data_IF_183891577013
#
_entry.id   IF_183891577013
#
_cell.length_a   1.000
_cell.length_b   1.000
_cell.length_c   1.000
_cell.angle_alpha   90.00
_cell.angle_beta   90.00
_cell.angle_gamma   90.00
#
_symmetry.space_group_name_H-M   'P 1'
#
loop_
_entity.id
_entity.type
_entity.pdbx_description
1 polymer ?
#
# COMPACT_ATOMS: atom_id res chain seq x y z
N UNK A 1 37.17 17.92 17.32
CA UNK A 1 36.97 16.88 17.97
C UNK A 1 37.05 15.40 17.37
N UNK A 2 38.11 14.99 17.87
CA UNK A 2 38.64 13.48 17.24
C UNK A 2 37.41 12.63 17.77
N UNK A 3 36.15 12.04 16.55
CA UNK A 3 35.14 11.30 16.32
C UNK A 3 35.90 9.51 17.46
N UNK A 4 34.93 9.54 17.89
CA UNK A 4 35.31 8.19 18.73
C UNK A 4 35.67 6.85 17.81
N UNK A 5 36.07 6.15 18.07
CA UNK A 5 36.49 4.73 17.64
C UNK A 5 35.16 3.82 17.25
N UNK A 6 34.43 3.59 18.37
CA UNK A 6 32.92 3.26 18.58
C UNK A 6 32.22 4.15 17.52
N UNK A 7 31.87 5.60 17.26
CA UNK A 7 31.62 6.27 16.27
C UNK A 7 31.26 5.80 14.95
N UNK A 8 32.82 6.21 14.78
CA UNK A 8 33.66 5.52 13.29
C UNK A 8 33.38 4.30 12.98
N UNK A 9 33.33 2.94 13.83
CA UNK A 9 33.04 1.98 13.49
C UNK A 9 31.51 1.81 13.45
N UNK A 10 30.41 2.33 13.79
CA UNK A 10 29.10 2.75 14.05
C UNK A 10 28.52 3.35 12.44
N UNK A 11 29.35 4.24 11.89
CA UNK A 11 29.25 4.48 10.73
C UNK A 11 29.23 3.88 9.54
N UNK A 12 30.75 2.82 9.94
CA UNK A 12 30.70 1.74 8.65
C UNK A 12 30.24 0.94 8.60
N UNK A 13 29.57 0.19 9.82
CA UNK A 13 28.65 -0.82 10.09
C UNK A 13 27.32 -0.48 9.42
N UNK A 14 26.80 0.68 9.53
CA UNK A 14 25.54 1.46 9.00
C UNK A 14 25.79 1.53 7.54
N UNK A 15 26.69 1.55 6.86
CA UNK A 15 26.80 1.85 5.65
C UNK A 15 27.25 0.65 5.00
N UNK A 16 27.31 -0.85 5.61
CA UNK A 16 27.36 -2.01 5.28
C UNK A 16 25.79 -2.67 5.70
N UNK A 17 24.77 -1.72 6.21
CA UNK A 17 23.89 -2.48 6.53
C UNK A 17 23.44 -2.80 7.55
N UNK A 18 24.41 -3.41 8.10
CA UNK A 18 24.22 -3.86 9.36
C UNK A 18 23.82 -3.25 10.72
N UNK A 19 22.55 -2.77 10.48
CA UNK A 19 21.84 -2.34 11.45
C UNK A 19 22.07 -2.86 13.10
N UNK A 20 21.75 -3.50 13.21
CA UNK A 20 21.87 -4.34 14.77
C UNK A 20 23.95 -3.78 15.44
N UNK A 21 24.25 -4.44 14.87
CA UNK A 21 25.72 -4.17 15.16
C UNK A 21 26.17 -2.36 15.25
N UNK A 22 25.81 -2.03 13.79
CA UNK A 22 25.71 -0.24 14.19
C UNK A 22 24.70 0.48 15.25
N UNK A 23 24.07 0.28 15.81
CA UNK A 23 23.33 0.67 16.71
C UNK A 23 24.26 0.47 18.10
N UNK A 24 25.18 -0.64 17.73
CA UNK A 24 25.58 -0.76 19.31
C UNK A 24 26.77 -0.48 19.46
N UNK A 25 27.68 -0.17 18.26
CA UNK A 25 28.53 0.61 18.45
C UNK A 25 28.41 2.13 18.81
N UNK A 26 27.23 2.70 18.10
CA UNK A 26 26.92 4.20 18.43
C UNK A 26 25.91 4.26 19.26
N UNK A 27 25.54 3.20 20.54
CA UNK A 27 25.16 3.42 22.20
C UNK A 27 26.82 3.18 22.62
N UNK A 28 27.40 2.41 22.39
CA UNK A 28 28.94 2.36 23.10
C UNK A 28 29.52 3.95 22.97
N UNK A 29 29.42 4.32 22.09
CA UNK A 29 30.12 5.83 21.47
C UNK A 29 29.43 6.89 22.81
N UNK A 30 28.28 6.70 22.74
CA UNK A 30 26.80 7.53 24.01
C UNK A 30 27.49 7.28 25.34
N UNK A 31 27.81 6.01 25.38
CA UNK A 31 28.24 6.04 27.43
C UNK A 31 29.86 6.48 27.34
N UNK A 32 30.73 6.90 26.30
CA UNK A 32 31.44 6.91 26.60
C UNK A 32 31.50 8.60 26.39
N UNK A 33 30.62 9.25 25.55
CA UNK A 33 30.36 10.86 24.92
C UNK A 33 28.75 10.71 25.02
N UNK A 34 27.89 11.54 25.99
CA UNK A 34 26.75 11.33 25.99
C UNK A 34 26.17 12.40 24.52
N UNK A 35 27.41 13.52 24.47
CA UNK A 35 27.28 14.80 23.61
C UNK A 35 28.18 14.16 22.23
N UNK A 36 28.66 13.27 22.07
CA UNK A 36 29.35 12.92 20.62
C UNK A 36 27.77 12.85 19.45
N UNK A 37 28.22 14.11 18.90
CA UNK A 37 27.39 13.75 17.25
C UNK A 37 27.59 13.11 16.92
N UNK A 38 28.12 12.43 16.15
CA UNK A 38 28.50 12.11 15.24
C UNK A 38 27.58 10.45 15.21
N UNK A 39 27.74 10.16 16.52
CA UNK A 39 26.78 8.70 17.57
C UNK A 39 25.16 9.22 17.37
N UNK A 40 25.27 10.29 17.74
CA UNK A 40 23.48 10.59 18.26
C UNK A 40 22.81 10.60 16.77
N UNK A 41 23.67 11.26 15.35
CA UNK A 41 22.92 11.46 14.14
C UNK A 41 22.49 9.98 13.32
N UNK A 42 23.85 9.35 13.74
CA UNK A 42 24.29 7.98 13.57
C UNK A 42 22.98 7.34 13.64
N UNK A 43 22.38 6.92 15.38
CA UNK A 43 21.61 6.32 16.02
C UNK A 43 20.12 7.07 15.66
N UNK A 44 20.51 8.10 15.74
CA UNK A 44 18.96 8.74 14.51
C UNK A 44 18.64 8.46 13.13
N UNK A 45 19.97 8.30 12.65
CA UNK A 45 19.23 7.89 11.30
C UNK A 45 18.99 6.64 10.94
N UNK A 46 18.95 5.65 12.03
CA UNK A 46 19.18 4.59 11.99
C UNK A 46 17.36 4.04 12.65
N UNK A 47 17.08 5.14 13.48
CA UNK A 47 16.52 4.81 14.24
C UNK A 47 14.66 5.07 13.49
N UNK A 48 15.58 5.98 12.47
CA UNK A 48 14.30 6.99 11.10
C UNK A 48 14.10 5.86 10.62
N UNK A 49 15.35 4.63 9.92
CA UNK A 49 15.35 3.69 9.00
C UNK A 49 14.38 2.66 9.40
N UNK A 50 13.91 2.39 10.49
CA UNK A 50 13.17 1.88 11.74
C UNK A 50 11.95 2.01 12.23
N UNK A 51 11.62 2.94 11.48
CA UNK A 51 10.46 4.30 11.80
C UNK A 51 10.56 4.04 13.62
N UNK A 52 11.58 4.13 14.05
CA UNK A 52 11.07 4.11 15.60
C UNK A 52 11.31 5.84 15.66
N UNK A 53 10.33 6.72 15.23
CA UNK A 53 9.76 7.91 15.09
C UNK A 53 10.30 8.39 17.27
N UNK A 54 9.99 7.79 17.46
CA UNK A 54 9.65 8.80 19.15
C UNK A 54 11.43 8.84 19.92
N UNK A 55 12.10 7.83 20.01
CA UNK A 55 13.49 7.62 19.77
C UNK A 55 14.31 8.67 18.93
N UNK A 56 13.59 8.24 17.49
CA UNK A 56 14.75 9.65 16.27
C UNK A 56 14.15 11.04 16.96
N UNK A 57 13.03 11.32 17.04
CA UNK A 57 13.19 12.55 17.84
C UNK A 57 14.17 13.08 19.06
N UNK A 58 13.64 12.27 19.85
CA UNK A 58 14.92 12.11 20.81
C UNK A 58 16.28 12.66 20.88
N UNK A 59 16.88 11.30 19.83
CA UNK A 59 18.18 11.82 19.64
C UNK A 59 18.32 13.01 19.16
N UNK A 60 17.66 13.25 18.03
CA UNK A 60 17.83 14.61 17.23
C UNK A 60 17.37 15.88 18.03
N UNK A 61 16.62 15.88 19.16
CA UNK A 61 16.14 17.06 20.30
C UNK A 61 17.86 16.81 20.94
N UNK A 62 18.72 15.98 21.17
CA UNK A 62 19.77 16.24 21.89
C UNK A 62 20.52 16.93 20.95
N UNK A 63 20.72 16.34 19.41
CA UNK A 63 21.44 16.96 19.02
C UNK A 63 21.03 18.35 18.87
N UNK A 64 20.07 18.88 18.98
CA UNK A 64 19.79 20.44 18.62
C UNK A 64 20.15 21.19 19.90
N UNK A 65 20.38 20.81 21.09
CA UNK A 65 20.71 21.08 22.33
C UNK A 65 21.51 21.16 22.40
N UNK A 66 23.02 20.76 21.52
CA UNK A 66 24.17 20.42 21.22
C UNK A 66 24.47 21.47 20.09
N UNK A 67 24.23 21.26 19.23
CA UNK A 67 24.38 22.43 18.12
C UNK A 67 22.85 23.38 17.48
N UNK A 68 22.15 23.70 18.17
CA UNK A 68 20.94 24.95 17.72
C UNK A 68 20.17 25.20 16.34
N UNK A 69 21.13 24.93 15.64
CA UNK A 69 21.18 25.57 14.08
C UNK A 69 21.67 24.05 13.12
N UNK A 70 21.92 22.94 13.70
CA UNK A 70 22.15 21.94 12.82
C UNK A 70 21.18 21.59 12.14
N UNK A 71 21.33 21.90 10.32
CA UNK A 71 20.35 21.87 9.52
C UNK A 71 19.58 20.12 9.31
N UNK A 72 20.58 19.41 9.36
CA UNK A 72 20.31 18.07 9.00
C UNK A 72 18.94 17.37 9.99
N UNK A 73 19.33 17.67 11.34
CA UNK A 73 18.75 17.33 12.71
C UNK A 73 17.07 18.11 12.29
N UNK A 74 17.40 19.25 12.20
CA UNK A 74 16.12 20.31 12.06
C UNK A 74 15.20 19.68 10.86
N UNK A 75 16.28 19.54 9.68
CA UNK A 75 15.64 18.97 8.68
C UNK A 75 14.94 17.70 9.05
N UNK A 76 15.41 16.25 9.71
CA UNK A 76 14.44 15.40 10.41
C UNK A 76 13.04 15.30 10.82
N UNK A 77 13.35 16.46 11.85
CA UNK A 77 12.21 16.71 12.94
C UNK A 77 11.14 17.39 11.96
N UNK A 78 11.38 18.16 11.01
CA UNK A 78 10.48 18.80 10.06
C UNK A 78 9.85 17.88 9.18
N UNK A 79 10.86 17.12 8.76
CA UNK A 79 9.79 16.26 7.99
C UNK A 79 9.25 14.80 9.01
N UNK A 80 9.35 14.48 10.06
CA UNK A 80 8.22 13.87 11.35
C UNK A 80 7.24 14.58 11.21
N UNK A 81 7.64 16.12 11.47
CA UNK A 81 6.06 16.54 12.15
C UNK A 81 5.51 16.90 10.64
N UNK A 82 5.88 16.99 9.07
CA UNK A 82 4.91 17.06 7.90
C UNK A 82 4.48 15.89 7.76
N UNK A 83 5.68 14.76 8.21
CA UNK A 83 4.51 13.29 7.60
C UNK A 83 3.56 13.02 8.54
N UNK A 84 3.55 13.48 9.91
CA UNK A 84 2.41 13.81 10.85
C UNK A 84 1.05 14.82 10.60
N UNK A 85 1.37 15.08 9.51
CA UNK A 85 0.64 16.64 9.04
C UNK A 85 0.47 17.80 9.76
N UNK A 86 1.84 18.12 9.85
CA UNK A 86 1.90 19.48 10.50
C UNK A 86 2.47 20.42 9.23
N UNK A 87 1.90 20.88 8.50
CA UNK A 87 2.73 22.00 7.26
C UNK A 87 3.34 22.79 8.04
N UNK A 88 3.71 23.17 9.04
CA UNK A 88 5.01 24.19 9.55
C UNK A 88 6.24 23.49 8.88
N UNK A 89 6.49 21.81 9.33
CA UNK A 89 7.02 21.14 9.00
C UNK A 89 7.72 21.21 7.43
N UNK A 90 6.73 21.49 6.40
CA UNK A 90 7.10 21.59 5.09
C UNK A 90 7.63 22.83 4.65
N UNK A 91 7.13 23.81 5.19
CA UNK A 91 7.86 25.14 5.76
C UNK A 91 9.25 25.10 5.68
N UNK A 92 9.89 24.55 6.92
CA UNK A 92 10.91 24.37 7.45
C UNK A 92 11.59 23.73 6.42
N UNK A 93 11.36 22.90 5.61
CA UNK A 93 11.90 21.96 4.89
C UNK A 93 12.40 22.65 3.64
N UNK A 94 11.26 23.48 3.46
CA UNK A 94 11.53 24.23 2.16
C UNK A 94 12.36 25.69 2.51
N UNK A 95 12.73 26.13 3.66
CA UNK A 95 13.56 26.98 4.00
C UNK A 95 15.05 26.41 4.17
N UNK A 96 15.17 25.44 4.59
CA UNK A 96 16.55 24.50 4.61
C UNK A 96 16.86 24.09 3.37
N UNK A 97 16.13 23.70 2.10
CA UNK A 97 16.77 23.51 1.55
C UNK A 97 16.72 24.57 0.29
N UNK A 98 16.62 26.06 0.54
CA UNK A 98 16.55 27.75 0.25
C UNK A 98 17.89 27.68 0.52
N UNK A 99 18.61 27.26 1.55
CA UNK A 99 19.79 27.72 1.94
C UNK A 99 20.96 27.95 0.50
N UNK A 100 21.88 28.85 0.86
CA UNK A 100 23.26 28.50 0.37
C UNK A 100 23.75 27.39 0.41
N UNK A 101 23.65 27.05 1.39
CA UNK A 101 24.73 25.88 2.17
C UNK A 101 24.02 24.34 1.96
N UNK A 102 22.66 24.62 1.45
CA UNK A 102 21.59 23.54 1.49
C UNK A 102 22.71 22.28 1.08
N UNK A 103 22.31 20.92 1.62
CA UNK A 103 23.02 20.06 1.36
C UNK A 103 22.40 18.50 0.81
N UNK A 104 22.69 17.61 0.83
CA UNK A 104 22.08 16.29 0.43
C UNK A 104 20.75 15.77 1.30
N UNK A 105 20.69 15.88 2.97
CA UNK A 105 19.83 15.43 3.43
C UNK A 105 18.27 16.57 3.89
N UNK A 106 18.39 17.89 3.25
CA UNK A 106 17.84 18.83 3.33
C UNK A 106 16.91 18.81 1.75
N UNK A 107 17.39 18.41 0.74
CA UNK A 107 16.69 17.91 -0.07
C UNK A 107 16.10 16.72 -0.43
N UNK A 108 17.06 15.56 0.53
CA UNK A 108 15.72 14.18 0.27
C UNK A 108 14.72 14.57 1.47
N UNK A 109 15.01 15.21 2.24
CA UNK A 109 13.46 15.45 3.15
C UNK A 109 13.06 16.11 2.73
N UNK A 110 12.82 17.19 2.09
CA UNK A 110 11.82 17.85 1.30
C UNK A 110 11.26 17.21 0.16
N UNK A 111 12.10 16.49 -0.63
CA UNK A 111 11.52 15.45 -1.71
C UNK A 111 10.87 14.83 -0.89
N UNK A 112 11.17 13.98 0.01
CA UNK A 112 10.16 12.83 0.57
C UNK A 112 8.69 13.31 0.77
N UNK A 113 9.13 14.41 1.57
CA UNK A 113 7.78 14.93 2.14
C UNK A 113 6.91 15.35 0.71
N UNK A 114 6.98 16.19 -0.28
CA UNK A 114 7.00 16.39 -1.32
C UNK A 114 6.13 15.18 -2.41
N UNK A 115 7.15 14.20 -2.04
CA UNK A 115 6.46 12.63 -2.87
C UNK A 115 5.27 12.32 -2.02
N UNK A 116 5.42 11.97 -1.00
CA UNK A 116 4.35 11.58 -0.34
C UNK A 116 2.89 12.64 0.09
N UNK A 117 2.47 13.71 -0.42
CA UNK A 117 1.56 14.77 -0.96
C UNK A 117 1.16 14.63 -2.38
N UNK A 118 1.93 13.70 -3.23
CA UNK A 118 2.05 13.86 -4.65
C UNK A 118 1.87 15.15 -5.52
N UNK A 119 3.08 15.82 -5.02
CA UNK A 119 3.44 16.87 -5.37
C UNK A 119 5.25 16.81 -6.38
N UNK A 120 4.41 16.05 -7.10
CA UNK A 120 5.72 14.75 -7.50
C UNK A 120 6.58 16.14 -8.34
N UNK A 121 6.38 16.73 -9.43
CA UNK A 121 7.39 17.87 -10.22
C UNK A 121 8.32 18.67 -9.12
N UNK A 122 8.19 19.20 -8.16
CA UNK A 122 8.82 19.86 -7.02
C UNK A 122 9.55 18.33 -6.02
N UNK A 123 9.29 17.51 -6.19
CA UNK A 123 9.64 16.15 -5.40
C UNK A 123 10.58 16.08 -6.52
N UNK A 124 10.55 15.79 -8.03
CA UNK A 124 11.66 15.38 -8.52
C UNK A 124 12.71 16.32 -8.60
N UNK A 125 12.49 17.46 -8.58
CA UNK A 125 13.36 18.55 -8.47
C UNK A 125 14.49 18.60 -7.16
N UNK A 126 13.76 18.74 -6.54
CA UNK A 126 14.41 18.19 -5.04
C UNK A 126 15.36 17.03 -5.05
N UNK A 127 14.98 16.01 -5.46
CA UNK A 127 15.25 14.86 -5.51
C UNK A 127 16.86 14.80 -6.56
N UNK A 128 16.79 15.53 -7.51
CA UNK A 128 17.81 15.88 -8.30
C UNK A 128 18.56 16.67 -8.08
N UNK A 129 18.67 17.52 -6.78
CA UNK A 129 19.57 18.02 -6.24
C UNK A 129 20.43 17.43 -5.10
N UNK A 130 19.61 16.67 -4.47
CA UNK A 130 19.94 15.37 -3.72
C UNK A 130 21.36 14.64 -4.20
N UNK A 131 20.71 14.23 -5.90
CA UNK A 131 21.35 13.47 -6.62
C UNK A 131 22.96 14.14 -7.06
N UNK A 132 22.94 15.52 -7.03
CA UNK A 132 24.08 15.74 -7.79
C UNK A 132 24.71 15.85 -6.55
N UNK A 133 24.47 16.15 -5.11
CA UNK A 133 24.95 15.49 -4.19
C UNK A 133 25.39 14.47 -4.08
N UNK A 134 24.60 13.31 -3.93
CA UNK A 134 25.45 11.93 -4.17
C UNK A 134 25.08 11.18 -5.28
N UNK A 135 25.62 11.08 -6.30
CA UNK A 135 24.90 10.90 -7.67
C UNK A 135 24.83 9.23 -7.74
N UNK A 136 25.38 8.03 -7.13
CA UNK A 136 25.21 6.76 -6.81
C UNK A 136 24.51 5.97 -5.14
N UNK A 137 23.58 7.62 -5.10
CA UNK A 137 22.52 7.15 -3.80
C UNK A 137 21.65 6.44 -4.42
N UNK A 138 21.86 4.51 -3.82
CA UNK A 138 20.32 4.12 -4.63
C UNK A 138 19.11 4.64 -3.95
N UNK A 139 18.84 4.96 -2.72
CA UNK A 139 17.39 5.75 -2.40
C UNK A 139 16.97 6.92 -2.95
N UNK A 140 18.35 7.64 -2.90
CA UNK A 140 17.47 9.47 -3.57
C UNK A 140 17.05 8.78 -5.45
N UNK A 141 18.03 7.70 -5.57
CA UNK A 141 17.61 7.11 -7.40
C UNK A 141 15.86 6.89 -7.21
N UNK A 142 15.96 5.63 -6.36
CA UNK A 142 14.59 5.10 -5.94
C UNK A 142 13.31 6.05 -5.96
N UNK A 143 13.76 7.25 -4.90
CA UNK A 143 12.59 8.40 -4.99
C UNK A 143 12.41 9.15 -5.95
N UNK A 144 13.89 9.82 -6.32
CA UNK A 144 13.74 10.16 -8.09
C UNK A 144 12.86 9.31 -9.16
N UNK A 145 12.90 8.15 -9.25
CA UNK A 145 11.95 7.32 -10.01
C UNK A 145 10.45 7.12 -9.89
N UNK A 146 10.26 7.20 -8.13
CA UNK A 146 8.87 7.23 -7.81
C UNK A 146 8.35 8.53 -7.87
N UNK A 147 8.95 9.79 -7.88
CA UNK A 147 8.58 11.26 -8.38
C UNK A 147 8.48 11.20 -9.70
N UNK A 148 8.93 10.36 -10.56
CA UNK A 148 8.89 10.62 -11.90
C UNK A 148 7.80 9.38 -12.38
N UNK A 149 7.77 8.44 -12.25
CA UNK A 149 6.44 7.79 -12.07
C UNK A 149 5.21 8.64 -11.95
N UNK A 150 5.28 9.35 -10.82
CA UNK A 150 3.96 10.24 -10.37
C UNK A 150 3.55 11.29 -11.84
N UNK A 151 4.91 11.66 -12.35
CA UNK A 151 4.52 12.21 -13.09
C UNK A 151 3.86 11.22 -14.73
N UNK A 152 3.96 10.43 -14.62
CA UNK A 152 4.42 9.87 -15.85
C UNK A 152 5.01 9.18 -16.71
N UNK A 153 6.66 9.61 -16.35
CA UNK A 153 7.58 9.57 -16.64
C UNK A 153 8.33 8.23 -16.81
N UNK A 154 7.21 7.27 -16.91
CA UNK A 154 7.59 5.27 -16.91
C UNK A 154 8.81 4.91 -17.27
N UNK A 155 9.05 5.75 -18.16
CA UNK A 155 10.44 5.12 -18.85
C UNK A 155 11.82 5.52 -18.18
N UNK A 156 12.11 7.05 -17.58
CA UNK A 156 12.94 7.92 -16.64
C UNK A 156 13.08 6.84 -15.16
N UNK A 157 11.81 7.00 -14.76
CA UNK A 157 11.70 6.22 -13.54
C UNK A 157 12.56 4.68 -13.50
N UNK A 158 11.83 3.93 -14.90
CA UNK A 158 12.04 2.73 -14.58
C UNK A 158 14.53 2.68 -15.06
N UNK A 159 14.34 3.89 -15.53
CA UNK A 159 15.99 3.33 -15.51
C UNK A 159 16.35 4.07 -13.86
N UNK A 160 16.07 4.71 -13.67
CA UNK A 160 16.47 5.12 -12.10
C UNK A 160 16.19 4.23 -11.06
N UNK A 161 15.38 3.22 -11.33
CA UNK A 161 14.93 1.67 -10.30
C UNK A 161 15.82 1.09 -10.62
N UNK A 162 16.39 0.74 -12.28
CA UNK A 162 17.11 -0.11 -12.14
C UNK A 162 18.58 0.18 -11.85
N UNK A 163 18.95 1.49 -12.34
CA UNK A 163 20.44 2.09 -11.79
C UNK A 163 20.64 1.93 -9.86
N UNK A 164 19.37 1.91 -9.87
CA UNK A 164 19.39 1.84 -7.73
C UNK A 164 19.86 0.22 -7.50
N UNK A 165 18.59 -0.74 -8.03
CA UNK A 165 19.18 -1.95 -7.87
C UNK A 165 20.31 -2.09 -8.27
N UNK A 166 21.11 -1.73 -9.21
CA UNK A 166 22.55 -2.10 -9.71
C UNK A 166 23.75 -1.44 -8.88
N UNK A 167 23.30 -0.87 -7.96
CA UNK A 167 23.80 -0.57 -6.47
C UNK A 167 23.94 -1.14 -5.55
N UNK A 168 23.13 -2.00 -5.27
CA UNK A 168 22.64 -2.28 -3.78
C UNK A 168 22.43 -4.21 -3.94
N UNK A 169 23.03 -4.55 -2.98
CA UNK A 169 22.89 -6.10 -3.70
C UNK A 169 21.69 -6.48 -2.01
N UNK A 170 21.44 -5.78 -1.02
CA UNK A 170 20.52 -6.18 0.01
C UNK A 170 19.12 -5.66 -0.08
N UNK A 171 18.77 -4.65 -1.00
CA UNK A 171 17.71 -3.84 -1.06
C UNK A 171 16.64 -4.46 -2.47
N UNK A 172 15.41 -4.12 -1.37
CA UNK A 172 14.60 -4.92 -2.88
C UNK A 172 13.61 -3.97 -3.17
N UNK A 173 13.17 -2.74 -2.78
CA UNK A 173 12.01 -1.62 -2.62
C UNK A 173 12.60 -1.44 -4.61
N UNK A 174 13.92 -0.71 -5.42
CA UNK A 174 13.88 -0.47 -6.52
C UNK A 174 13.69 -1.30 -7.62
N UNK A 175 13.83 -3.25 -7.47
CA UNK A 175 13.32 -4.01 -8.24
C UNK A 175 11.98 -4.15 -7.81
N UNK A 176 11.34 -4.04 -7.21
CA UNK A 176 9.99 -4.22 -7.36
C UNK A 176 8.89 -2.78 -7.65
N UNK A 177 9.59 -2.09 -7.40
CA UNK A 177 9.07 -0.94 -8.27
C UNK A 177 9.57 -0.88 -9.86
N UNK A 178 9.99 -1.42 -10.47
CA UNK A 178 10.49 -1.66 -11.63
C UNK A 178 10.04 -2.31 -12.28
N UNK A 179 9.86 -4.10 -11.39
CA UNK A 179 8.80 -4.87 -11.78
C UNK A 179 7.44 -4.47 -11.73
N UNK A 180 6.67 -3.38 -11.06
CA UNK A 180 5.13 -3.25 -11.23
C UNK A 180 5.31 -2.25 -12.40
N UNK A 181 6.02 -1.43 -12.91
CA UNK A 181 6.27 -0.50 -14.32
C UNK A 181 6.20 -1.52 -15.32
N UNK A 182 7.53 -2.90 -15.36
CA UNK A 182 7.35 -3.29 -16.62
C UNK A 182 6.30 -3.81 -16.87
N UNK A 183 5.05 -4.54 -15.64
CA UNK A 183 3.99 -5.17 -16.16
C UNK A 183 3.00 -4.08 -16.30
N UNK A 184 2.86 -3.38 -15.83
CA UNK A 184 1.91 -2.31 -16.31
C UNK A 184 2.24 -1.91 -18.18
N UNK A 185 3.75 -1.84 -18.21
CA UNK A 185 4.16 -1.82 -19.67
C UNK A 185 3.96 -3.44 -20.73
N UNK A 186 2.95 -4.84 -19.89
CA UNK A 186 2.67 -5.68 -20.69
C UNK A 186 4.01 -6.38 -20.72
N UNK A 187 5.35 -5.97 -20.62
CA UNK A 187 6.71 -6.62 -19.74
C UNK A 187 6.40 -7.85 -19.01
N UNK A 188 5.36 -8.69 -18.98
CA UNK A 188 5.34 -9.65 -18.09
C UNK A 188 7.02 -10.37 -17.35
N UNK A 189 7.29 -11.15 -18.45
CA UNK A 189 8.57 -12.51 -18.42
C UNK A 189 9.26 -11.44 -17.57
N UNK A 190 9.80 -10.18 -17.84
CA UNK A 190 11.03 -9.46 -17.56
C UNK A 190 10.70 -8.83 -15.85
N UNK A 191 8.62 -7.97 -15.61
CA UNK A 191 8.06 -7.82 -14.11
C UNK A 191 8.74 -9.05 -13.43
N UNK A 192 8.21 -10.24 -14.13
CA UNK A 192 8.28 -11.74 -13.15
C UNK A 192 9.91 -11.96 -12.43
N UNK A 193 10.83 -11.62 -13.41
CA UNK A 193 11.75 -11.89 -13.05
C UNK A 193 12.63 -10.42 -11.97
N UNK A 194 12.39 -9.58 -12.39
CA UNK A 194 12.51 -8.64 -11.47
C UNK A 194 11.83 -8.60 -9.74
N UNK A 195 10.96 -9.36 -10.21
CA UNK A 195 10.26 -9.37 -8.36
C UNK A 195 10.75 -10.29 -7.96
N UNK A 196 11.18 -11.76 -8.63
CA UNK A 196 12.21 -12.56 -8.01
C UNK A 196 13.46 -12.38 -7.49
N UNK A 197 14.31 -11.63 -8.00
CA UNK A 197 15.50 -11.13 -7.74
C UNK A 197 15.07 -9.84 -6.11
N UNK A 198 13.48 -9.67 -6.63
CA UNK A 198 13.29 -8.64 -5.40
C UNK A 198 13.13 -9.19 -4.09
N UNK A 199 12.23 -10.76 -4.27
CA UNK A 199 12.13 -11.56 -3.21
C UNK A 199 13.80 -12.11 -2.60
N UNK A 200 14.41 -12.01 -3.19
CA UNK A 200 15.53 -12.61 -2.94
C UNK A 200 16.53 -11.75 -2.28
N UNK A 201 16.30 -10.49 -2.60
CA UNK A 201 17.29 -9.43 -1.70
C UNK A 201 16.23 -8.87 -0.73
N UNK A 202 15.29 -9.25 -0.20
CA UNK A 202 14.52 -9.06 0.62
C UNK A 202 15.11 -9.64 2.45
N UNK A 203 15.19 -8.67 2.81
CA UNK A 203 15.29 -8.92 4.58
C UNK A 203 14.57 -9.59 4.84
N UNK A 204 13.29 -8.90 5.00
CA UNK A 204 11.73 -9.85 5.21
C UNK A 204 11.09 -9.94 3.87
N UNK A 205 11.22 -11.35 3.33
CA UNK A 205 10.00 -11.69 2.25
C UNK A 205 8.31 -11.23 2.59
N UNK A 206 8.27 -11.54 3.87
CA UNK A 206 6.66 -11.07 3.72
C UNK A 206 6.07 -9.67 3.12
N UNK A 207 7.04 -8.73 2.53
CA UNK A 207 6.71 -7.48 2.06
C UNK A 207 6.80 -7.65 0.52
N UNK A 208 7.54 -8.83 -0.24
CA UNK A 208 7.62 -9.13 -1.43
C UNK A 208 6.58 -10.29 -1.96
N UNK A 209 6.15 -11.58 -0.84
CA UNK A 209 5.30 -12.50 -1.24
C UNK A 209 4.21 -11.58 -2.04
N UNK A 210 3.17 -11.05 -1.32
CA UNK A 210 1.78 -10.38 -1.58
C UNK A 210 1.91 -9.94 -2.99
N UNK A 211 2.89 -9.15 -3.31
CA UNK A 211 3.40 -8.46 -4.57
C UNK A 211 3.83 -9.05 -5.69
N UNK A 212 4.66 -10.62 -5.64
CA UNK A 212 4.49 -11.51 -6.55
C UNK A 212 3.53 -12.07 -6.68
N UNK A 213 2.71 -12.33 -6.05
CA UNK A 213 1.11 -13.20 -6.14
C UNK A 213 0.09 -12.30 -6.82
N UNK A 214 0.12 -10.84 -6.17
CA UNK A 214 -0.42 -10.06 -7.46
C UNK A 214 -0.67 -9.91 -8.49
N UNK A 215 0.79 -9.92 -8.94
CA UNK A 215 1.65 -9.85 -10.39
C UNK A 215 1.20 -11.05 -11.25
N UNK A 216 1.72 -12.06 -10.73
CA UNK A 216 1.43 -13.65 -11.11
C UNK A 216 0.00 -13.78 -11.33
N UNK A 217 -1.38 -13.12 -10.51
CA UNK A 217 -2.73 -13.01 -10.64
C UNK A 217 -3.29 -12.51 -11.74
N UNK A 218 -2.17 -10.93 -11.72
CA UNK A 218 -2.91 -9.85 -12.66
C UNK A 218 -2.40 -10.28 -14.25
N UNK A 219 -1.34 -10.91 -14.09
CA UNK A 219 -0.87 -11.57 -15.31
C UNK A 219 -1.18 -13.14 -16.16
N UNK A 220 -2.40 -13.88 -15.26
CA UNK A 220 -2.86 -14.77 -15.84
C UNK A 220 -2.32 -15.86 -15.42
N UNK A 221 -1.53 -16.10 -14.33
CA UNK A 221 -0.87 -17.76 -14.16
C UNK A 221 -1.71 -17.94 -12.44
N UNK A 222 -3.22 -17.84 -12.18
CA UNK A 222 -3.41 -18.26 -11.08
C UNK A 222 -2.79 -20.00 -10.52
N UNK A 223 -2.60 -20.34 -10.92
CA UNK A 223 -2.20 -21.89 -10.56
C UNK A 223 -0.56 -21.35 -9.88
N UNK A 224 0.41 -20.51 -10.93
CA UNK A 224 1.95 -20.28 -10.37
C UNK A 224 1.35 -19.16 -8.97
N UNK A 225 0.39 -18.49 -8.80
CA UNK A 225 -0.13 -17.77 -7.89
C UNK A 225 -0.51 -18.52 -6.62
N UNK A 226 -0.96 -19.61 -6.88
CA UNK A 226 -1.55 -20.51 -5.51
C UNK A 226 -0.18 -21.33 -5.03
N UNK A 227 1.27 -21.71 -6.00
CA UNK A 227 1.98 -22.26 -5.57
C UNK A 227 2.89 -21.13 -5.12
N UNK A 228 2.88 -20.36 -5.17
CA UNK A 228 3.81 -19.16 -4.42
C UNK A 228 3.10 -18.77 -3.22
N UNK A 229 1.80 -18.40 -2.97
CA UNK A 229 1.39 -18.53 -1.66
C UNK A 229 1.46 -19.18 -0.71
N UNK A 230 1.46 -20.57 -1.46
CA UNK A 230 1.55 -21.87 -0.06
C UNK A 230 2.98 -21.40 0.51
N UNK A 231 4.22 -21.04 -0.78
CA UNK A 231 5.65 -20.90 -0.07
C UNK A 231 5.46 -19.57 0.69
N UNK A 232 4.67 -18.41 0.59
CA UNK A 232 4.62 -17.54 1.36
C UNK A 232 4.01 -17.61 3.00
N UNK A 233 2.69 -18.65 2.76
CA UNK A 233 2.55 -19.50 4.09
C UNK A 233 3.42 -20.46 4.79
N UNK A 234 4.84 -20.47 4.03
CA UNK A 234 5.04 -21.70 4.66
C UNK A 234 6.38 -20.66 5.98
N UNK A 235 6.71 -19.02 5.25
CA UNK A 235 7.82 -18.41 5.50
C UNK A 235 6.90 -17.22 6.80
N UNK A 236 5.79 -16.97 6.69
CA UNK A 236 4.85 -16.06 7.11
C UNK A 236 3.64 -16.69 7.99
N UNK A 237 3.68 -18.08 8.33
CA UNK A 237 2.33 -18.84 8.74
C UNK A 237 1.24 -17.74 9.51
N UNK A 238 1.80 -16.84 10.08
CA UNK A 238 0.60 -16.16 11.11
C UNK A 238 0.04 -14.78 10.35
N UNK A 239 -0.04 -14.96 9.08
CA UNK A 239 0.15 -13.62 8.22
C UNK A 239 -1.23 -13.95 7.58
N UNK A 240 -1.89 -13.03 7.82
CA UNK A 240 -3.11 -12.67 7.66
C UNK A 240 -3.55 -12.65 6.11
N UNK A 241 -2.61 -11.60 5.45
CA UNK A 241 -2.55 -11.26 3.95
C UNK A 241 -2.29 -12.71 3.26
N UNK A 242 -1.64 -13.51 4.08
CA UNK A 242 -1.09 -14.72 3.28
C UNK A 242 -1.87 -15.87 3.20
N UNK A 243 -2.48 -16.13 4.10
CA UNK A 243 -3.81 -17.08 4.16
C UNK A 243 -4.70 -16.31 2.82
N UNK A 244 -4.96 -15.21 3.13
CA UNK A 244 -5.91 -14.65 1.76
C UNK A 244 -5.87 -14.77 0.90
N UNK A 245 -4.20 -14.18 0.23
CA UNK A 245 -4.06 -14.91 -0.94
C UNK A 245 -3.25 -16.03 -1.52
N UNK A 246 -2.88 -17.08 -0.45
CA UNK A 246 -3.60 -18.23 -0.93
C UNK A 246 -5.23 -18.89 -1.14
N UNK A 247 -6.23 -18.45 -0.19
CA UNK A 247 -7.07 -18.75 -0.30
C UNK A 247 -7.66 -18.31 -2.03
N UNK A 248 -7.27 -16.41 -2.45
CA UNK A 248 -7.83 -15.97 -3.38
C UNK A 248 -7.10 -17.19 -4.63
N UNK A 249 -5.88 -16.96 -4.06
CA UNK A 249 -5.35 -17.37 -5.82
C UNK A 249 -5.94 -18.77 -5.74
N UNK A 250 -5.83 -19.60 -4.87
CA UNK A 250 -6.63 -20.92 -5.25
C UNK A 250 -7.72 -21.21 -5.32
N UNK A 251 -8.57 -20.13 -5.42
CA UNK A 251 -9.94 -20.23 -6.01
C UNK A 251 -10.09 -19.48 -7.42
N UNK A 252 -8.92 -19.07 -7.66
CA UNK A 252 -9.05 -17.99 -9.50
C UNK A 252 -7.91 -19.24 -10.22
N UNK A 253 -7.39 -20.54 -9.56
CA UNK A 253 -6.90 -21.37 -9.75
C UNK A 253 -8.19 -22.79 -10.46
N UNK A 254 -9.37 -22.32 -9.92
CA UNK A 254 -10.53 -23.14 -10.06
C UNK A 254 -10.59 -24.19 -9.04
N UNK A 255 -10.47 -23.99 -7.68
CA UNK A 255 -10.67 -24.81 -6.97
C UNK A 255 -11.36 -23.95 -5.78
N UNK A 256 -12.60 -24.11 -5.52
CA UNK A 256 -13.08 -23.56 -4.43
C UNK A 256 -13.11 -24.40 -3.33
N UNK A 257 -13.19 -25.68 -3.07
CA UNK A 257 -12.76 -26.70 -2.34
C UNK A 257 -11.65 -26.43 -1.00
N UNK A 258 -10.48 -26.35 -1.97
CA UNK A 258 -9.01 -25.95 -1.58
C UNK A 258 -8.99 -24.36 -1.43
N UNK A 259 -9.76 -23.75 -1.20
CA UNK A 259 -9.55 -22.35 -1.14
C UNK A 259 -9.94 -22.27 0.18
N UNK A 260 -11.08 -22.83 0.63
CA UNK A 260 -12.23 -22.59 1.63
C UNK A 260 -10.79 -22.87 3.24
N UNK A 261 -10.23 -23.39 3.56
CA UNK A 261 -9.33 -23.57 4.31
C UNK A 261 -8.37 -22.37 4.52
N UNK A 262 -7.97 -21.95 4.00
CA UNK A 262 -6.30 -20.75 3.48
C UNK A 262 -7.87 -19.29 3.85
N UNK A 263 -8.71 -19.29 3.62
CA UNK A 263 -9.78 -18.26 3.54
C UNK A 263 -10.20 -18.29 5.47
N UNK A 264 -10.93 -19.26 5.64
CA UNK A 264 -11.05 -19.55 7.10
C UNK A 264 -9.81 -19.18 7.75
N UNK A 265 -8.47 -19.52 7.69
CA UNK A 265 -7.51 -19.10 8.25
C UNK A 265 -7.29 -17.30 8.42
N UNK A 266 -7.49 -17.00 7.24
CA UNK A 266 -7.45 -15.49 7.00
C UNK A 266 -8.35 -14.64 8.29
N UNK A 267 -9.68 -15.11 8.21
CA UNK A 267 -10.81 -14.79 9.08
C UNK A 267 -10.65 -14.84 10.42
N UNK A 268 -9.38 -16.68 10.43
CA UNK A 268 -9.07 -16.47 12.29
C UNK A 268 -8.36 -14.99 12.73
N UNK A 269 -7.43 -15.27 11.41
CA UNK A 269 -6.24 -14.39 12.01
C UNK A 269 -6.33 -12.96 12.38
N UNK A 270 -7.38 -12.70 11.06
CA UNK A 270 -7.92 -11.20 11.00
C UNK A 270 -9.20 -10.87 10.92
N UNK A 271 -10.22 -11.02 12.16
CA UNK A 271 -11.54 -11.36 12.71
C UNK A 271 -12.07 -9.81 12.12
N UNK A 272 -11.85 -8.89 11.74
CA UNK A 272 -12.47 -7.79 11.63
C UNK A 272 -12.48 -7.71 9.86
N UNK A 273 -11.53 -8.23 9.18
CA UNK A 273 -11.67 -8.59 7.89
C UNK A 273 -12.71 -8.79 6.86
N UNK A 274 -13.16 -7.31 5.98
CA UNK A 274 -13.94 -7.79 5.05
C UNK A 274 -13.92 -8.66 3.76
N UNK A 275 -12.85 -8.38 3.68
CA UNK A 275 -11.83 -9.02 2.35
C UNK A 275 -12.31 -10.81 2.52
N UNK A 276 -11.65 -11.35 3.49
CA UNK A 276 -11.78 -12.82 3.65
C UNK A 276 -12.96 -13.51 3.57
N UNK A 277 -14.25 -12.51 4.09
CA UNK A 277 -15.16 -13.20 4.25
C UNK A 277 -16.23 -13.17 2.82
N UNK A 278 -15.77 -11.85 2.23
CA UNK A 278 -16.03 -11.46 0.64
C UNK A 278 -15.83 -12.80 -0.11
N UNK A 279 -14.13 -13.27 0.30
CA UNK A 279 -13.89 -14.25 -0.75
C UNK A 279 -14.45 -15.24 -0.50
N UNK A 280 -14.69 -16.07 1.12
CA UNK A 280 -15.34 -17.17 1.51
C UNK A 280 -16.73 -17.27 0.99
N UNK A 281 -17.56 -16.33 0.79
CA UNK A 281 -18.63 -15.89 0.70
C UNK A 281 -19.30 -16.40 -1.01
N UNK A 282 -18.19 -15.69 -1.93
CA UNK A 282 -17.76 -16.26 -3.42
C UNK A 282 -17.45 -18.10 -3.50
N UNK A 283 -16.47 -18.04 -2.39
CA UNK A 283 -16.50 -19.85 -2.03
C UNK A 283 -18.12 -20.59 -2.28
N UNK A 284 -18.37 -20.06 -0.90
CA UNK A 284 -19.96 -20.77 -0.76
C UNK A 284 -21.20 -20.70 -2.37
N UNK A 285 -21.00 -19.37 -2.53
CA UNK A 285 -21.56 -19.09 -3.85
C UNK A 285 -21.20 -20.28 -5.17
N UNK A 286 -20.03 -20.59 -5.40
CA UNK A 286 -19.67 -21.51 -6.55
C UNK A 286 -19.95 -22.98 -5.79
N UNK A 287 -20.02 -23.31 -4.48
CA UNK A 287 -20.21 -24.71 -4.00
C UNK A 287 -21.82 -25.00 -4.10
N UNK A 288 -22.50 -23.99 -4.30
CA UNK A 288 -24.18 -23.36 -4.12
C UNK A 288 -24.80 -23.61 -2.40
N UNK A 289 -24.23 -23.42 -2.01
CA UNK A 289 -24.38 -23.09 -0.43
C UNK A 289 -24.71 -21.28 -0.13
N UNK A 290 -26.18 -21.59 -0.71
CA UNK A 290 -26.22 -19.84 -0.43
C UNK A 290 -27.06 -19.38 1.04
N UNK A 291 -27.36 -20.29 1.94
CA UNK A 291 -27.42 -19.97 3.10
C UNK A 291 -25.75 -19.42 3.88
N UNK A 292 -24.49 -20.38 3.48
CA UNK A 292 -23.45 -19.68 3.95
C UNK A 292 -23.02 -18.54 3.07
N UNK A 293 -23.21 -18.48 2.16
CA UNK A 293 -22.81 -17.24 1.20
C UNK A 293 -23.94 -15.98 1.71
N UNK A 294 -25.07 -16.05 2.21
CA UNK A 294 -25.71 -15.16 3.02
C UNK A 294 -24.50 -14.98 4.15
N UNK A 295 -24.97 -15.74 5.06
CA UNK A 295 -24.33 -15.29 6.26
C UNK A 295 -23.33 -14.57 6.59
N UNK A 296 -21.85 -15.12 5.55
CA UNK A 296 -20.78 -14.60 5.39
C UNK A 296 -20.86 -13.39 4.76
N UNK A 297 -21.72 -12.84 3.88
CA UNK A 297 -22.16 -11.49 3.46
C UNK A 297 -22.58 -10.55 4.29
N UNK A 298 -23.55 -10.80 5.36
CA UNK A 298 -24.33 -10.22 6.39
C UNK A 298 -23.40 -10.15 7.83
N UNK A 299 -22.20 -11.01 7.92
CA UNK A 299 -21.18 -10.62 8.90
C UNK A 299 -20.13 -9.53 8.19
N UNK A 300 -19.97 -9.55 6.92
CA UNK A 300 -19.06 -8.54 6.36
C UNK A 300 -19.74 -7.14 6.41
N UNK A 301 -20.97 -7.10 6.44
CA UNK A 301 -21.67 -5.86 6.12
C UNK A 301 -21.82 -5.22 7.57
N UNK A 302 -22.10 -6.18 8.48
CA UNK A 302 -22.01 -5.36 9.57
C UNK A 302 -20.42 -5.23 10.35
N UNK A 303 -19.72 -5.37 9.95
CA UNK A 303 -18.33 -5.40 10.04
C UNK A 303 -17.78 -4.07 9.46
N UNK A 304 -18.13 -3.61 7.90
CA UNK A 304 -18.46 -2.37 7.42
C UNK A 304 -19.56 -1.94 6.51
N UNK A 305 -20.36 -1.37 7.27
CA UNK A 305 -21.53 -0.82 6.36
C UNK A 305 -21.46 0.03 5.53
N UNK A 306 -20.53 0.60 5.05
CA UNK A 306 -20.03 1.29 3.71
C UNK A 306 -19.50 0.46 3.12
N UNK A 307 -19.08 -0.46 3.06
CA UNK A 307 -18.88 -1.77 2.15
C UNK A 307 -19.30 -1.55 0.88
N UNK A 308 -19.06 -1.29 -0.55
CA UNK A 308 -20.11 -1.38 -1.44
C UNK A 308 -20.13 -3.34 -1.57
N UNK A 309 -18.93 -3.64 -2.12
CA UNK A 309 -19.06 -5.26 -2.06
C UNK A 309 -19.77 -6.41 -1.68
N UNK A 310 -19.93 -6.11 0.10
CA UNK A 310 -20.91 -7.34 0.47
C UNK A 310 -22.38 -7.02 0.34
N UNK A 311 -22.50 -5.30 0.57
CA UNK A 311 -23.58 -4.75 0.38
C UNK A 311 -24.33 -5.24 -1.34
N UNK A 312 -23.76 -4.89 -2.27
CA UNK A 312 -23.95 -5.57 -3.87
C UNK A 312 -24.25 -7.33 -3.72
N UNK A 313 -23.81 -8.03 -3.23
CA UNK A 313 -23.97 -9.48 -3.34
C UNK A 313 -25.31 -9.75 -2.38
N UNK A 314 -24.84 -8.76 -1.04
CA UNK A 314 -26.51 -8.84 -0.87
C UNK A 314 -27.62 -8.60 -0.91
N UNK A 315 -28.01 -7.06 -1.85
CA UNK A 315 -28.82 -6.50 -2.25
C UNK A 315 -29.41 -8.37 -3.85
N UNK A 316 -28.22 -8.61 -4.20
CA UNK A 316 -28.56 -9.54 -4.95
C UNK A 316 -28.87 -10.65 -4.43
N UNK A 317 -29.36 -10.92 -3.61
CA UNK A 317 -29.59 -12.67 -2.68
C UNK A 317 -30.97 -12.31 -2.53
N UNK A 318 -30.85 -11.09 -1.73
CA UNK A 318 -32.64 -10.16 -1.24
C UNK A 318 -33.06 -10.24 -2.60
N UNK A 319 -33.05 -9.47 -3.81
CA UNK A 319 -33.55 -9.30 -4.81
C UNK A 319 -34.35 -10.91 -5.59
N UNK A 320 -33.20 -12.05 -5.63
CA UNK A 320 -33.73 -13.17 -5.90
C UNK A 320 -34.68 -14.04 -5.22
N UNK A 321 -34.94 -12.92 -3.90
CA UNK A 321 -36.41 -13.74 -3.05
C UNK A 321 -37.92 -13.75 -4.00
N UNK A 322 -38.46 -15.10 -3.80
CA UNK A 322 -39.90 -14.91 -4.38
C UNK A 322 -40.80 -14.00 -4.19
N UNK A 323 -41.77 -13.20 -5.00
CA UNK A 323 -42.56 -12.22 -4.29
C UNK A 323 -42.02 -10.80 -4.01
N UNK A 324 -40.77 -10.26 -4.11
CA UNK A 324 -40.37 -9.16 -3.70
C UNK A 324 -40.22 -8.91 -2.56
N UNK A 325 -40.39 -9.99 -1.70
CA UNK A 325 -39.61 -9.99 0.06
C UNK A 325 -38.74 -9.41 -0.01
N UNK A 326 -37.32 -9.70 -0.75
CA UNK A 326 -36.32 -9.40 -0.14
C UNK A 326 -36.19 -7.61 -0.30
N UNK A 327 -36.69 -7.05 -0.95
CA UNK A 327 -36.70 -6.03 -1.54
C UNK A 327 -36.42 -4.33 -0.56
N UNK A 328 -37.27 -4.81 0.31
CA UNK A 328 -36.80 -3.50 1.77
C UNK A 328 -35.85 -4.20 2.34
N UNK A 329 -35.08 -5.09 2.45
CA UNK A 329 -33.49 -5.39 2.51
C UNK A 329 -32.49 -5.21 1.92
N UNK A 330 -32.96 -5.39 0.37
CA UNK A 330 -31.77 -4.75 0.07
C UNK A 330 -31.79 -3.21 -0.30
N UNK A 331 -32.96 -2.15 -0.21
CA UNK A 331 -32.77 -1.21 0.01
C UNK A 331 -31.63 -0.90 1.14
N UNK A 332 -32.23 -1.49 2.75
CA UNK A 332 -31.64 -1.41 3.82
C UNK A 332 -30.06 -1.19 3.59
N UNK A 333 -29.62 -2.68 3.04
CA UNK A 333 -28.15 -2.94 2.68
C UNK A 333 -28.11 -1.64 1.94
N UNK A 334 -28.06 -1.08 0.83
CA UNK A 334 -27.41 -0.84 0.13
C UNK A 334 -27.36 1.20 0.18
N UNK A 335 -28.15 1.35 1.51
CA UNK A 335 -28.08 3.18 1.79
C UNK A 335 -26.87 2.95 2.31
N UNK A 336 -26.45 2.67 3.56
CA UNK A 336 -24.82 3.20 3.65
C UNK A 336 -24.05 3.55 2.63
N UNK A 337 -23.74 1.98 2.32
CA UNK A 337 -22.54 2.58 1.08
C UNK A 337 -22.87 3.25 0.17
N UNK A 338 -24.09 3.53 -0.48
CA UNK A 338 -24.00 4.36 -1.25
C UNK A 338 -24.66 6.03 -0.60
N UNK A 339 -24.28 5.95 0.43
CA UNK A 339 -24.04 7.47 0.83
C UNK A 339 -22.89 7.66 1.34
N UNK A 340 -21.69 6.53 1.24
CA UNK A 340 -20.70 6.75 1.26
C UNK A 340 -20.15 6.86 0.13
N UNK A 341 -20.47 6.13 -1.33
CA UNK A 341 -20.10 6.02 -2.35
C UNK A 341 -21.02 6.64 -3.87
N UNK A 342 -21.47 7.76 -3.47
CA UNK A 342 -23.01 8.10 -4.09
C UNK A 342 -22.32 8.18 -6.10
N UNK A 343 -21.35 7.69 -6.18
CA UNK A 343 -20.59 7.25 -7.78
C UNK A 343 -20.87 5.84 -8.03
N UNK A 344 -21.06 5.26 -7.38
CA UNK A 344 -20.97 3.67 -7.63
C UNK A 344 -21.77 3.41 -8.25
N UNK A 345 -21.68 2.96 -9.66
CA UNK A 345 -23.15 2.30 -10.60
C UNK A 345 -23.52 0.98 -10.11
N UNK A 346 -22.71 -0.06 -9.42
CA UNK A 346 -23.24 -1.34 -9.26
C UNK A 346 -24.58 -1.03 -7.91
N UNK A 347 -23.99 -0.06 -6.78
CA UNK A 347 -24.64 0.32 -6.04
C UNK A 347 -26.23 1.08 -6.19
N UNK A 348 -26.26 1.77 -7.39
CA UNK A 348 -27.00 2.88 -8.08
C UNK A 348 -28.01 1.63 -8.75
N UNK A 349 -27.46 0.88 -9.64
CA UNK A 349 -28.45 -0.43 -10.89
C UNK A 349 -29.03 -1.05 -9.34
N UNK A 350 -28.36 -1.77 -8.28
CA UNK A 350 -29.41 -2.54 -7.39
C UNK A 350 -30.14 -1.87 -6.63
N UNK A 351 -29.95 -0.66 -6.23
CA UNK A 351 -30.76 0.38 -5.69
C UNK A 351 -31.83 0.62 -6.46
N UNK A 352 -31.81 0.85 -7.47
CA UNK A 352 -33.01 1.22 -8.42
C UNK A 352 -33.68 -0.56 -8.77
N UNK A 353 -33.35 -1.60 -8.81
CA UNK A 353 -33.95 -2.62 -9.07
C UNK A 353 -34.63 -2.87 -7.71
N UNK A 354 -34.14 -2.36 -6.50
CA UNK A 354 -34.51 -2.45 -5.13
C UNK A 354 -36.03 -1.80 -5.35
N UNK A 355 -35.90 -0.48 -5.36
CA UNK A 355 -37.08 0.32 -5.60
C UNK A 355 -38.35 -0.02 -6.76
N UNK A 356 -37.78 -0.72 -7.63
CA UNK A 356 -38.71 -0.40 -9.09
C UNK A 356 -40.62 -0.43 -8.50
N UNK A 357 -40.64 -1.65 -7.71
CA UNK A 357 -42.34 -1.29 -7.45
C UNK A 357 -42.41 -0.51 -6.62
N UNK A 358 -41.79 0.20 -5.89
CA UNK A 358 -42.34 0.68 -4.57
C UNK A 358 -42.38 2.19 -4.75
N UNK A 359 -40.85 2.55 -5.74
CA UNK A 359 -41.01 3.86 -5.93
C UNK A 359 -40.45 4.17 -7.40
N UNK A 360 -41.32 4.47 -8.27
CA UNK A 360 -40.40 4.19 -9.21
C UNK A 360 -39.55 5.83 -10.20
N UNK A 361 -40.06 6.56 -9.22
CA UNK A 361 -39.12 7.98 -9.63
C UNK A 361 -38.02 8.08 -9.10
N UNK A 362 -37.83 7.06 -7.70
CA UNK A 362 -36.43 6.95 -7.34
C UNK A 362 -35.78 6.13 -7.97
N UNK A 363 -36.29 4.59 -8.34
CA UNK A 363 -35.72 3.51 -9.64
C UNK A 363 -35.18 4.37 -10.46
N UNK A 364 -35.79 5.57 -10.83
CA UNK A 364 -35.85 5.74 -12.24
C UNK A 364 -34.33 6.56 -12.38
N UNK A 365 -33.96 7.49 -10.95
CA UNK A 365 -33.45 8.66 -10.99
C UNK A 365 -32.11 7.57 -10.74
N UNK A 366 -32.06 6.62 -9.95
CA UNK A 366 -30.80 5.40 -9.50
C UNK A 366 -30.26 4.48 -10.94
N UNK A 367 -31.40 4.11 -12.14
CA UNK A 367 -31.43 3.59 -12.66
C UNK A 367 -30.27 4.26 -13.74
N UNK A 368 -30.87 5.96 -13.94
CA UNK A 368 -29.99 6.67 -14.83
C UNK A 368 -28.14 6.78 -14.43
N UNK A 369 -28.07 7.08 -13.29
CA UNK A 369 -26.79 7.14 -12.60
C UNK A 369 -25.79 5.39 -12.76
N UNK A 370 -26.93 4.67 -12.70
CA UNK A 370 -26.22 3.19 -12.85
C UNK A 370 -25.16 2.97 -14.65
N UNK A 371 -26.27 4.05 -15.82
CA UNK A 371 -26.01 3.78 -16.80
C UNK A 371 -24.43 4.00 -17.13
N UNK A 372 -23.68 5.04 -15.99
CA UNK A 372 -21.85 5.28 -16.37
C UNK A 372 -21.26 4.41 -16.11
N UNK A 373 -21.97 3.11 -15.87
CA UNK A 373 -20.91 1.50 -15.42
C UNK A 373 -20.05 1.24 -16.51
N UNK A 374 -19.06 1.00 -16.12
CA UNK A 374 -18.01 0.28 -17.32
C UNK A 374 -18.61 -1.01 -17.68
N UNK A 375 -19.39 -1.83 -16.90
CA UNK A 375 -20.24 -2.93 -17.23
C UNK A 375 -21.08 -2.95 -18.27
N UNK A 376 -21.00 -3.90 -19.72
CA UNK A 376 -22.23 -3.59 -20.59
C UNK A 376 -23.56 -4.03 -20.03
N UNK A 377 -23.25 -5.44 -19.45
CA UNK A 377 -24.57 -6.06 -18.47
C UNK A 377 -25.18 -4.69 -18.07
N UNK A 378 -24.90 -4.28 -16.72
CA UNK A 378 -25.00 -3.29 -15.92
C UNK A 378 -25.62 -2.30 -17.38
N UNK A 379 -25.02 -1.21 -17.50
CA UNK A 379 -26.03 -1.05 -18.75
C UNK A 379 -27.23 -1.14 -19.04
N UNK A 380 -27.16 -2.33 -19.65
CA UNK A 380 -27.85 -2.76 -20.33
C UNK A 380 -29.41 -3.13 -19.28
N UNK A 381 -28.84 -3.25 -18.10
CA UNK A 381 -29.79 -3.97 -17.11
C UNK A 381 -30.60 -2.17 -16.80
N UNK A 382 -29.73 -1.57 -16.78
CA UNK A 382 -30.47 -0.24 -16.56
C UNK A 382 -31.22 0.09 -17.42
N UNK A 383 -30.67 0.09 -18.37
CA UNK A 383 -32.20 0.58 -19.78
C UNK A 383 -33.19 -0.35 -20.05
N UNK A 384 -32.97 -1.55 -19.81
CA UNK A 384 -34.30 -2.50 -19.95
C UNK A 384 -35.00 -1.60 -18.60
N UNK A 385 -34.32 -1.63 -17.19
CA UNK A 385 -35.65 -1.03 -16.01
C UNK A 385 -36.07 0.39 -16.32
N UNK A 386 -34.80 1.34 -16.88
CA UNK A 386 -36.34 2.45 -17.78
C UNK A 386 -36.96 2.30 -18.09
N UNK A 387 -36.81 1.11 -19.25
CA UNK A 387 -37.86 1.09 -20.53
C UNK A 387 -39.78 1.14 -19.48
N UNK A 388 -38.77 0.13 -18.61
CA UNK A 388 -39.56 -1.01 -17.74
C UNK A 388 -40.75 0.08 -16.71
N UNK A 389 -39.96 1.22 -16.47
CA UNK A 389 -40.32 2.16 -15.29
C UNK A 389 -41.30 3.58 -16.10
N UNK A 390 -41.82 3.42 -17.61
CA UNK A 390 -42.22 4.59 -18.35
C UNK A 390 -41.58 5.84 -18.03
#
# INVERSE_FOLDING_TARGET
MTVSIHAAEGVRLMTQGMTGPAIQEFERALSENPKELTALLGLARLRLALSDDTKARELLRRVLEIHPTHTEALGHLARLDAEAGDERGVTVLKGLAGQLDAGFFEYLNLGRVLLARNVFEEAAAAFELARKQQPNNPHVLTYLGLALRGQGKSDEALAHFLKAASLTQHEHLPLLHAARLLAHKGQVPRALELMKQALSRAHDKSEVYPELIKLIILTGDPKGAARTAVEFRQVSPQNAEGAYLQGLATLLSGDPRGAEPALRDAITLAPDTVEGRVALANVRRILKDPAGEQKLLEEASKLDPKAPAPACDLAVIYLSKPGGSGRAQAVQVLTPPLAAHPEDPNLHLNMALALADSDKGRAREHARKALVSSQASNREQAERLLASLG
#
